data_IF_394796285855
#
_entry.id   IF_394796285855
#
_cell.length_a   1.000
_cell.length_b   1.000
_cell.length_c   1.000
_cell.angle_alpha   90.00
_cell.angle_beta   90.00
_cell.angle_gamma   90.00
#
_symmetry.space_group_name_H-M   'P 1'
#
loop_
_entity.id
_entity.type
_entity.pdbx_description
1 polymer ?
#
# COMPACT_ATOMS: atom_id res chain seq x y z
N UNK A 1 -9.29 -1.97 -9.73
CA UNK A 1 -8.40 -1.82 -9.29
C UNK A 1 -7.62 -2.40 -7.90
N UNK A 2 -6.41 -2.74 -8.07
CA UNK A 2 -5.46 -2.95 -7.41
C UNK A 2 -4.83 -2.67 -6.38
N UNK A 3 -4.51 -2.99 -5.17
CA UNK A 3 -4.12 -2.29 -3.61
C UNK A 3 -3.21 -3.65 -3.40
N UNK A 4 -1.46 -2.59 -2.99
CA UNK A 4 -0.59 -2.97 -2.58
C UNK A 4 -0.21 -2.70 -1.73
N UNK A 5 0.51 -3.17 -0.46
CA UNK A 5 1.10 -2.42 0.91
C UNK A 5 2.75 -2.62 0.30
N UNK A 6 3.43 -1.53 0.63
CA UNK A 6 4.86 -1.83 -0.06
C UNK A 6 5.71 -0.77 0.43
N UNK A 7 6.96 -0.54 0.50
CA UNK A 7 7.64 0.54 0.84
C UNK A 7 8.35 1.08 -0.55
N UNK A 8 8.19 2.29 -0.57
CA UNK A 8 8.63 2.80 -1.62
C UNK A 8 10.39 3.39 -1.27
N UNK A 9 11.34 2.43 -1.56
CA UNK A 9 12.82 2.40 -1.03
C UNK A 9 13.67 3.53 -1.91
N UNK A 10 13.36 3.48 -3.10
CA UNK A 10 14.40 3.93 -4.19
C UNK A 10 13.58 4.94 -5.25
N UNK A 11 14.05 6.05 -5.66
CA UNK A 11 13.41 7.35 -6.80
C UNK A 11 14.27 7.62 -8.27
N UNK A 12 14.61 5.97 -8.83
CA UNK A 12 15.41 6.33 -9.63
C UNK A 12 15.08 7.41 -11.44
N UNK A 13 13.97 7.75 -11.13
CA UNK A 13 14.05 8.34 -12.15
C UNK A 13 12.45 9.49 -11.62
N UNK A 14 13.04 10.67 -12.02
CA UNK A 14 11.76 11.68 -11.88
C UNK A 14 11.62 13.00 -13.49
N UNK A 15 10.93 13.34 -14.03
CA UNK A 15 11.04 14.37 -14.87
C UNK A 15 11.35 15.67 -14.79
N UNK A 16 11.67 16.61 -15.51
CA UNK A 16 12.32 17.90 -15.23
C UNK A 16 11.28 18.52 -14.52
N UNK A 17 9.94 18.32 -14.69
CA UNK A 17 8.54 19.16 -14.17
C UNK A 17 7.83 18.52 -12.98
N UNK A 18 8.67 17.43 -12.79
CA UNK A 18 7.97 16.75 -11.33
C UNK A 18 6.55 15.85 -11.01
N UNK A 19 6.10 15.65 -12.48
CA UNK A 19 4.74 15.36 -13.02
C UNK A 19 4.87 13.59 -13.24
N UNK A 20 5.98 13.14 -13.22
CA UNK A 20 6.15 11.92 -13.82
C UNK A 20 7.72 11.17 -12.66
N UNK A 21 7.39 10.05 -11.99
CA UNK A 21 8.40 9.55 -11.15
C UNK A 21 8.47 7.94 -11.02
N UNK A 22 9.66 7.35 -11.36
CA UNK A 22 9.57 6.18 -10.86
C UNK A 22 10.51 5.77 -9.69
N UNK A 23 9.75 4.69 -8.76
CA UNK A 23 9.73 4.15 -7.59
C UNK A 23 10.92 2.99 -8.11
N UNK A 24 11.57 2.35 -7.09
CA UNK A 24 11.73 0.46 -6.66
C UNK A 24 10.83 0.70 -5.31
N UNK A 25 9.89 -0.09 -5.51
CA UNK A 25 8.63 -0.73 -4.63
C UNK A 25 8.89 -1.96 -3.96
N UNK A 26 8.76 -2.19 -2.69
CA UNK A 26 8.89 -3.32 -2.17
C UNK A 26 7.66 -3.80 -1.43
N UNK A 27 7.10 -5.15 -1.95
CA UNK A 27 6.00 -5.42 -0.88
C UNK A 27 6.63 -6.38 -0.09
N UNK A 28 5.63 -6.57 0.65
CA UNK A 28 6.06 -8.07 2.28
C UNK A 28 7.10 -9.26 1.26
N UNK A 29 8.30 -9.69 1.84
CA UNK A 29 9.23 -10.23 1.28
C UNK A 29 10.47 -9.83 0.05
N UNK A 30 11.26 -10.88 -0.41
CA UNK A 30 12.68 -10.00 -1.00
C UNK A 30 11.95 -9.51 -2.43
N UNK A 31 10.72 -9.77 -2.85
CA UNK A 31 10.38 -8.90 -4.38
C UNK A 31 10.66 -7.62 -4.45
N UNK A 32 11.21 -7.14 -5.80
CA UNK A 32 11.11 -5.30 -6.04
C UNK A 32 10.05 -5.60 -7.23
N UNK A 33 9.48 -4.33 -7.30
CA UNK A 33 8.40 -3.97 -8.35
C UNK A 33 8.92 -2.52 -8.65
N UNK A 34 8.49 -2.63 -10.01
CA UNK A 34 8.48 -1.07 -10.55
C UNK A 34 7.05 -0.28 -10.09
N UNK A 35 6.81 1.12 -9.79
CA UNK A 35 5.78 1.72 -9.74
C UNK A 35 6.33 3.20 -10.18
N UNK A 36 5.26 3.91 -10.58
CA UNK A 36 5.14 4.46 -11.61
C UNK A 36 3.94 5.87 -10.63
N UNK A 37 4.31 7.07 -10.85
CA UNK A 37 3.14 7.78 -9.99
C UNK A 37 3.48 8.84 -10.94
N UNK A 38 2.19 9.11 -11.26
CA UNK A 38 1.70 10.52 -12.29
C UNK A 38 1.11 11.92 -11.53
N UNK A 39 1.56 12.87 -11.28
CA UNK A 39 0.95 13.78 -10.47
C UNK A 39 2.53 14.90 -10.27
N UNK A 40 1.95 16.16 -9.65
CA UNK A 40 3.13 16.93 -8.89
C UNK A 40 2.87 16.31 -7.30
N UNK A 41 4.24 16.75 -6.63
CA UNK A 41 4.47 16.45 -5.78
C UNK A 41 4.77 14.33 -5.25
N UNK A 42 4.89 14.15 -5.80
CA UNK A 42 5.74 12.56 -5.44
C UNK A 42 6.19 12.54 -4.53
N UNK A 43 5.65 11.29 -3.73
CA UNK A 43 6.71 11.31 -2.49
C UNK A 43 7.74 10.53 -2.72
N UNK A 44 8.41 11.37 -1.35
CA UNK A 44 9.67 11.11 -1.26
C UNK A 44 10.27 9.16 -0.98
N UNK A 45 10.92 8.89 -1.50
CA UNK A 45 11.11 7.09 -1.45
C UNK A 45 11.40 7.19 0.55
N UNK A 46 10.95 6.29 0.96
CA UNK A 46 11.08 6.30 2.74
C UNK A 46 11.49 4.63 3.00
N UNK A 47 12.10 3.95 3.12
CA UNK A 47 12.95 2.71 3.42
C UNK A 47 11.93 2.48 4.93
N UNK A 48 11.63 2.97 5.72
CA UNK A 48 11.15 2.64 6.99
C UNK A 48 9.53 2.74 7.11
N UNK A 49 8.60 3.59 6.16
CA UNK A 49 7.38 3.97 6.03
C UNK A 49 6.73 2.65 4.89
N UNK A 50 5.95 2.16 5.44
CA UNK A 50 4.77 1.81 4.55
C UNK A 50 3.48 2.49 4.06
N UNK A 51 3.49 2.01 3.12
CA UNK A 51 2.69 2.72 2.36
C UNK A 51 1.35 2.15 1.86
N UNK A 52 0.24 2.15 1.66
CA UNK A 52 -0.93 1.61 0.52
C UNK A 52 -0.74 2.37 -0.87
N UNK A 53 -0.47 1.28 -1.95
CA UNK A 53 -0.69 1.85 -3.12
C UNK A 53 -1.76 1.31 -3.55
N UNK A 54 -2.74 2.00 -4.75
CA UNK A 54 -3.82 1.71 -5.05
C UNK A 54 -3.55 2.15 -6.64
N UNK A 55 -3.70 1.68 -7.79
CA UNK A 55 -3.88 0.95 -9.42
C UNK A 55 -3.74 0.22 -9.89
N UNK A 56 -2.96 0.20 -11.14
CA UNK A 56 -3.17 -1.27 -11.64
C UNK A 56 -1.44 -1.90 -12.37
N UNK A 57 -1.74 -2.59 -12.45
CA UNK A 57 -0.44 -3.25 -13.21
C UNK A 57 -0.17 -3.16 -14.99
N UNK A 58 0.40 -2.09 -15.44
CA UNK A 58 0.93 -2.57 -16.87
C UNK A 58 2.28 -3.18 -17.01
N UNK A 59 1.94 -3.29 -18.27
CA UNK A 59 3.03 -3.80 -19.20
C UNK A 59 3.85 -3.05 -20.21
N UNK A 60 4.37 -2.37 -19.28
CA UNK A 60 6.00 -1.52 -20.86
C UNK A 60 6.41 -2.26 -21.75
N UNK A 61 6.55 -1.66 -22.65
CA UNK A 61 6.92 -2.94 -24.00
C UNK A 61 8.59 -3.15 -23.80
N UNK A 62 9.17 -2.20 -22.78
CA UNK A 62 10.98 -2.32 -22.77
C UNK A 62 11.21 -2.47 -21.53
N UNK A 63 10.08 -2.28 -20.30
CA UNK A 63 10.45 -2.19 -19.13
C UNK A 63 10.00 -3.50 -18.62
N UNK A 64 9.07 -3.96 -19.07
CA UNK A 64 8.39 -5.21 -18.58
C UNK A 64 6.64 -4.67 -17.14
N UNK A 65 6.63 -5.89 -16.19
CA UNK A 65 5.78 -5.06 -15.54
C UNK A 65 5.80 -3.57 -14.43
N UNK A 66 4.57 -2.92 -14.68
CA UNK A 66 4.85 -1.61 -13.76
C UNK A 66 4.03 -1.80 -12.89
N UNK A 67 3.78 -1.01 -11.75
CA UNK A 67 2.69 -0.58 -11.16
C UNK A 67 1.94 0.90 -11.51
N UNK A 68 1.07 1.11 -11.99
CA UNK A 68 0.85 2.72 -12.38
C UNK A 68 -0.34 3.19 -11.15
N UNK A 69 0.42 3.78 -10.26
CA UNK A 69 0.24 4.34 -9.20
C UNK A 69 -1.13 5.64 -8.90
N UNK A 70 -2.27 5.38 -9.00
CA UNK A 70 -3.45 6.12 -8.79
C UNK A 70 -3.25 7.01 -7.63
N UNK A 71 -3.48 6.42 -6.47
CA UNK A 71 -3.65 7.14 -5.06
C UNK A 71 -2.84 6.40 -4.20
N UNK A 72 -2.23 6.89 -3.03
CA UNK A 72 -1.50 6.54 -2.06
C UNK A 72 -1.79 6.81 -0.62
N UNK A 73 -1.74 6.13 0.19
CA UNK A 73 -2.46 6.37 1.42
C UNK A 73 -1.31 6.01 2.58
N UNK A 74 -1.05 6.44 3.40
CA UNK A 74 -0.28 6.21 4.50
C UNK A 74 -0.56 4.61 4.83
N UNK A 75 0.04 3.83 5.48
CA UNK A 75 -0.44 2.26 5.64
C UNK A 75 -0.61 2.14 7.36
N UNK A 76 -1.72 2.64 7.86
CA UNK A 76 -2.56 2.95 9.13
C UNK A 76 -1.88 1.17 9.41
N UNK A 77 -1.46 0.61 10.33
CA UNK A 77 -1.36 -0.09 11.42
C UNK A 77 -2.78 0.26 11.85
N UNK A 78 -3.97 -0.70 11.55
CA UNK A 78 -5.13 -0.67 12.49
C UNK A 78 -4.61 -1.25 13.85
N UNK A 79 -4.41 -0.41 15.20
CA UNK A 79 -3.34 -0.65 16.20
C UNK A 79 -4.36 -1.93 16.46
N UNK A 80 -3.01 -2.87 17.26
CA UNK A 80 -3.09 -4.24 17.89
C UNK A 80 -4.83 -4.19 19.05
N UNK A 81 -4.47 -2.88 18.93
CA UNK A 81 -5.74 -2.71 19.59
C UNK A 81 -6.95 -2.64 19.45
N UNK A 82 -7.28 -2.12 18.01
CA UNK A 82 -8.70 -2.38 17.60
C UNK A 82 -8.90 -3.47 16.83
N UNK A 83 -8.52 -4.10 16.63
CA UNK A 83 -7.97 -5.90 16.23
C UNK A 83 -8.34 -6.34 17.47
N UNK A 84 -8.36 -6.09 18.77
CA UNK A 84 -8.25 -6.96 19.92
C UNK A 84 -9.54 -6.43 20.41
N UNK A 85 -10.01 -5.14 20.60
CA UNK A 85 -11.26 -4.43 20.55
C UNK A 85 -12.56 -5.23 20.04
N UNK A 86 -12.27 -5.46 18.49
CA UNK A 86 -13.07 -6.23 17.74
C UNK A 86 -13.50 -7.39 18.36
N UNK A 87 -12.05 -8.23 18.54
CA UNK A 87 -12.34 -9.60 18.43
C UNK A 87 -12.89 -9.90 20.16
N UNK A 88 -13.21 -9.08 21.16
CA UNK A 88 -13.33 -8.97 21.92
C UNK A 88 -14.84 -8.64 22.18
N UNK A 89 -15.34 -7.76 21.34
CA UNK A 89 -16.67 -7.26 21.50
C UNK A 89 -17.44 -8.58 20.28
N UNK A 90 -16.96 -8.87 19.66
CA UNK A 90 -17.42 -10.64 19.02
C UNK A 90 -17.28 -11.41 19.78
N UNK A 91 -16.53 -11.57 21.02
CA UNK A 91 -16.69 -12.62 22.21
C UNK A 91 -18.08 -11.98 23.42
N UNK A 92 -18.06 -10.93 23.35
CA UNK A 92 -18.58 -10.82 23.84
C UNK A 92 -20.33 -11.05 24.17
N UNK A 93 -20.57 -10.52 22.90
CA UNK A 93 -22.09 -10.95 21.42
C UNK A 93 -21.95 -12.71 21.63
N UNK A 94 -20.89 -13.48 21.86
CA UNK A 94 -21.27 -14.75 21.50
C UNK A 94 -22.11 -15.31 22.73
N UNK A 95 -21.29 -14.68 23.74
CA UNK A 95 -21.89 -15.21 24.83
C UNK A 95 -23.35 -15.10 25.79
N UNK A 96 -23.90 -13.66 24.70
CA UNK A 96 -25.59 -13.64 25.00
C UNK A 96 -26.40 -14.27 24.11
N UNK A 97 -26.04 -14.84 23.22
CA UNK A 97 -26.58 -16.27 22.37
C UNK A 97 -26.83 -17.39 22.52
N UNK A 98 -27.02 -17.76 23.97
CA UNK A 98 -26.64 -19.12 24.52
C UNK A 98 -27.65 -18.84 26.12
N UNK A 99 -28.78 -18.37 26.20
CA UNK A 99 -29.36 -18.36 27.32
C UNK A 99 -31.26 -17.48 26.81
N UNK A 100 -31.51 -17.87 25.74
CA UNK A 100 -33.48 -17.69 25.70
C UNK A 100 -33.69 -19.21 24.65
N UNK A 101 -34.43 -19.80 25.21
CA UNK A 101 -35.13 -20.91 24.45
C UNK A 101 -34.82 -21.81 23.94
#
# INVERSE_FOLDING_TARGET
>A
MDMIICKLTDRFYQNADATYSLYKARANGPKFFTAVFEGKNAPAPRKTVELTLFGAWEKHPKYGKQFKIERIEPFKKTSLDEAKQRRQATRALGDTGEQVA
#
